data_IF_876154953116
#
_entry.id   IF_876154953116
#
_cell.length_a   1.000
_cell.length_b   1.000
_cell.length_c   1.000
_cell.angle_alpha   90.00
_cell.angle_beta   90.00
_cell.angle_gamma   90.00
#
_symmetry.space_group_name_H-M   'P 1'
#
loop_
_entity.id
_entity.type
_entity.pdbx_description
1 polymer ?
#
# COMPACT_ATOMS: atom_id res chain seq x y z
N UNK A 1 12.23 3.05 -19.50
CA UNK A 1 10.67 2.67 -19.63
C UNK A 1 10.07 3.64 -18.02
N UNK A 2 8.91 3.89 -18.45
CA UNK A 2 8.11 4.71 -17.10
C UNK A 2 7.65 3.57 -16.39
N UNK A 3 7.81 3.80 -14.91
CA UNK A 3 7.29 2.93 -14.36
C UNK A 3 5.91 3.17 -13.71
N UNK A 4 5.15 2.53 -13.92
CA UNK A 4 3.30 2.56 -13.73
C UNK A 4 3.34 2.57 -12.50
N UNK A 5 2.97 3.74 -11.74
CA UNK A 5 2.33 3.93 -10.37
C UNK A 5 1.47 4.15 -10.22
N UNK A 6 0.55 3.67 -9.74
CA UNK A 6 -1.27 3.07 -8.81
C UNK A 6 -1.61 2.85 -7.98
N UNK A 7 -2.81 2.79 -7.63
CA UNK A 7 -3.10 2.78 -6.00
C UNK A 7 -4.06 1.88 -6.26
N UNK A 8 -4.68 0.79 -5.51
CA UNK A 8 -5.60 -0.06 -5.38
C UNK A 8 -7.20 0.35 -5.43
N UNK A 9 -7.37 1.63 -5.44
CA UNK A 9 -8.40 2.51 -5.63
C UNK A 9 -8.97 2.96 -6.91
N UNK A 10 -7.56 2.91 -7.75
CA UNK A 10 -7.57 3.48 -9.14
C UNK A 10 -7.58 1.86 -10.23
N UNK A 11 -6.87 1.24 -9.50
CA UNK A 11 -7.34 -0.66 -9.88
C UNK A 11 -8.11 -1.05 -9.79
N UNK A 12 -8.82 -0.66 -8.64
CA UNK A 12 -10.31 -1.46 -8.68
C UNK A 12 -11.60 -0.51 -9.11
N UNK A 13 -11.05 0.52 -9.64
CA UNK A 13 -11.88 1.97 -10.79
C UNK A 13 -11.71 0.76 -12.26
N UNK A 14 -10.04 0.55 -12.70
CA UNK A 14 -9.62 -0.13 -13.85
C UNK A 14 -10.85 -1.77 -14.09
N UNK A 15 -11.26 -2.04 -12.68
CA UNK A 15 -11.57 -3.51 -12.92
C UNK A 15 -12.64 -3.91 -12.38
N UNK A 16 -13.52 -2.56 -12.92
CA UNK A 16 -14.97 -2.63 -11.98
C UNK A 16 -14.98 -3.01 -10.34
N UNK A 17 -14.86 -3.14 -9.51
CA UNK A 17 -14.79 -3.29 -8.32
C UNK A 17 -14.26 -5.11 -7.78
N UNK A 18 -13.87 -5.56 -9.16
CA UNK A 18 -13.41 -6.94 -8.74
C UNK A 18 -12.13 -6.78 -8.19
N UNK A 19 -12.23 -7.27 -6.27
CA UNK A 19 -10.60 -7.19 -5.20
C UNK A 19 -10.19 -8.48 -6.01
N UNK A 20 -10.52 -9.82 -6.30
CA UNK A 20 -10.25 -10.64 -6.37
C UNK A 20 -9.09 -10.96 -7.79
N UNK A 21 -9.37 -9.98 -8.76
CA UNK A 21 -9.10 -9.68 -9.76
C UNK A 21 -7.17 -8.87 -9.91
N UNK A 22 -8.01 -7.98 -9.02
CA UNK A 22 -6.81 -6.59 -8.56
C UNK A 22 -5.88 -7.85 -7.94
N UNK A 23 -6.02 -8.46 -6.42
CA UNK A 23 -5.37 -9.14 -6.27
C UNK A 23 -4.55 -10.31 -7.11
N UNK A 24 -4.93 -11.11 -8.03
CA UNK A 24 -4.39 -11.60 -8.71
C UNK A 24 -2.65 -11.03 -9.51
N UNK A 25 -3.52 -9.62 -9.97
CA UNK A 25 -2.66 -8.84 -10.62
C UNK A 25 -1.27 -8.14 -9.96
N UNK A 26 -1.81 -7.87 -8.46
CA UNK A 26 -0.87 -7.05 -7.52
C UNK A 26 0.41 -8.10 -6.99
N UNK A 27 -0.28 -9.82 -6.72
CA UNK A 27 0.33 -10.45 -5.65
C UNK A 27 -0.59 -10.46 -4.17
N UNK A 28 -1.66 -10.01 -4.28
CA UNK A 28 -2.05 -9.97 -2.29
C UNK A 28 -3.41 -10.20 -2.28
N UNK A 29 -3.72 -10.88 -1.41
CA UNK A 29 -5.52 -11.43 -0.53
C UNK A 29 -5.89 -9.71 -1.05
N UNK A 30 -7.21 -10.38 -1.25
CA UNK A 30 -8.62 -9.91 -1.08
C UNK A 30 -8.71 -9.24 0.20
N UNK A 31 -7.99 -9.39 1.58
CA UNK A 31 -8.42 -8.75 2.55
C UNK A 31 -7.04 -7.96 3.04
N UNK A 32 -5.97 -7.48 2.06
CA UNK A 32 -4.95 -6.24 2.27
C UNK A 32 -5.69 -5.65 1.05
N UNK A 33 -6.30 -6.12 -0.12
CA UNK A 33 -6.85 -4.86 -0.97
C UNK A 33 -8.32 -4.64 -0.14
N UNK A 34 -8.85 -5.15 0.81
CA UNK A 34 -9.75 -4.29 1.60
C UNK A 34 -9.28 -3.51 2.71
N UNK A 35 -8.63 -3.64 2.98
CA UNK A 35 -7.51 -2.71 3.99
C UNK A 35 -7.34 -1.17 3.31
N UNK A 36 -7.10 -1.56 2.23
CA UNK A 36 -6.19 -0.03 1.35
C UNK A 36 -7.29 0.34 0.21
N UNK A 37 -8.52 -0.15 0.14
CA UNK A 37 -9.82 0.28 -0.46
C UNK A 37 -9.80 1.90 -0.28
N UNK A 38 -9.67 2.33 0.94
CA UNK A 38 -9.95 3.88 1.06
C UNK A 38 -8.40 4.47 0.68
N UNK A 39 -7.30 4.08 0.44
CA UNK A 39 -6.09 5.21 0.37
C UNK A 39 -6.25 5.54 -0.87
N UNK A 40 -6.61 6.18 -1.24
CA UNK A 40 -6.77 6.92 -2.54
C UNK A 40 -5.39 8.09 -2.32
N UNK A 41 -5.19 8.19 -1.12
CA UNK A 41 -4.02 9.37 -1.27
C UNK A 41 -2.46 8.83 -0.84
N UNK A 42 -2.05 7.33 -1.31
CA UNK A 42 -1.29 6.58 -1.41
C UNK A 42 -0.49 6.56 -0.31
N UNK A 43 -0.92 6.90 1.54
CA UNK A 43 -0.46 7.58 2.54
C UNK A 43 0.19 6.33 2.81
N UNK A 44 -0.89 5.04 2.66
CA UNK A 44 -0.26 3.80 3.21
C UNK A 44 0.68 2.90 2.22
N UNK A 45 0.07 2.89 1.09
CA UNK A 45 0.23 1.88 0.22
C UNK A 45 0.21 2.49 -1.45
N UNK A 46 1.25 1.74 -1.97
CA UNK A 46 1.02 1.81 -3.95
C UNK A 46 1.56 0.99 -4.22
N UNK A 47 1.05 0.75 -5.93
CA UNK A 47 1.29 -0.30 -6.84
C UNK A 47 2.15 0.14 -7.57
N UNK A 48 3.39 -0.59 -7.65
CA UNK A 48 4.25 0.14 -8.55
C UNK A 48 5.03 -1.25 -9.61
N UNK A 49 5.06 -1.31 -10.86
CA UNK A 49 4.63 -2.05 -11.61
C UNK A 49 4.08 -3.50 -11.31
N UNK A 50 3.01 -3.48 -10.95
CA UNK A 50 2.13 -5.08 -10.21
C UNK A 50 2.63 -4.81 -8.91
N UNK A 51 3.40 -4.51 -7.81
CA UNK A 51 4.07 -4.61 -7.03
C UNK A 51 3.43 -3.88 -5.69
N UNK A 52 2.41 -4.66 -5.12
CA UNK A 52 2.14 -3.56 -3.74
C UNK A 52 3.78 -3.40 -2.61
N UNK A 53 3.65 -2.14 -2.84
CA UNK A 53 4.14 -1.92 -1.16
C UNK A 53 3.68 -1.04 -0.40
N UNK A 54 4.11 -1.34 0.50
CA UNK A 54 3.26 -0.86 1.97
C UNK A 54 3.97 0.22 2.51
N UNK A 55 3.60 0.76 3.41
CA UNK A 55 4.40 1.47 4.04
C UNK A 55 4.29 0.85 5.66
N UNK A 56 5.62 0.15 6.16
CA UNK A 56 5.20 -0.37 7.43
C UNK A 56 6.07 0.18 8.42
N UNK A 57 4.77 -0.08 9.30
CA UNK A 57 4.61 1.22 10.79
C UNK A 57 5.61 0.66 11.55
N UNK A 58 6.50 -0.61 11.61
CA UNK A 58 7.34 -0.71 12.85
C UNK A 58 8.74 0.16 13.12
N UNK A 59 8.59 0.96 11.95
CA UNK A 59 9.95 2.34 11.76
C UNK A 59 9.55 2.99 13.22
N UNK A 60 8.82 3.56 12.90
CA UNK A 60 8.35 4.36 14.19
C UNK A 60 8.63 4.47 15.70
N UNK A 61 8.84 3.03 15.51
CA UNK A 61 9.26 2.27 17.31
C UNK A 61 10.58 2.66 17.33
N UNK A 62 11.71 3.33 16.23
CA UNK A 62 12.93 3.35 16.20
C UNK A 62 13.28 4.73 16.85
N UNK A 63 12.11 5.68 16.50
CA UNK A 63 12.38 7.12 16.95
C UNK A 63 11.91 7.38 18.82
N UNK A 64 11.93 6.33 19.77
CA UNK A 64 11.87 6.01 21.04
C UNK A 64 12.97 6.13 21.43
N UNK A 65 14.45 5.83 20.97
CA UNK A 65 15.16 5.41 21.49
C UNK A 65 16.19 6.90 21.68
N UNK A 66 15.94 8.04 21.08
CA UNK A 66 17.11 8.82 21.19
C UNK A 66 16.37 10.16 21.71
N UNK A 67 15.37 10.02 22.76
CA UNK A 67 15.05 11.15 22.98
C UNK A 67 14.89 10.66 24.85
N UNK A 68 15.96 9.96 25.18
CA UNK A 68 15.71 9.42 26.16
C UNK A 68 17.21 9.19 26.81
N UNK A 69 18.06 9.62 26.26
CA UNK A 69 19.75 9.80 26.95
C UNK A 69 20.39 11.23 26.59
N UNK A 70 19.32 12.35 26.64
CA UNK A 70 19.66 13.57 26.67
C UNK A 70 19.40 14.21 28.30
N UNK A 71 19.21 13.40 29.35
CA UNK A 71 18.40 14.08 30.01
C UNK A 71 18.95 14.00 31.46
#
# INVERSE_FOLDING_TARGET
>A
MQAEITTIPELLIKHYGNMTEVGRLIGANRGTIRKYVRDASAESHIVINGRLMIRHRGGDRWKGKESQEAK
#
